data_IF_799199273793
#
_entry.id   IF_799199273793
#
_cell.length_a   1.000
_cell.length_b   1.000
_cell.length_c   1.000
_cell.angle_alpha   90.00
_cell.angle_beta   90.00
_cell.angle_gamma   90.00
#
_symmetry.space_group_name_H-M   'P 1'
#
loop_
_entity.id
_entity.type
_entity.pdbx_description
1 polymer ?
#
# COMPACT_ATOMS: atom_id res chain seq x y z
N UNK A 1 -15.47 10.98 19.73
CA UNK A 1 -14.10 10.72 18.49
C UNK A 1 -14.04 9.43 19.04
N UNK A 2 -14.48 8.39 18.34
CA UNK A 2 -14.25 6.87 18.42
C UNK A 2 -12.69 6.71 17.79
N UNK A 3 -12.46 5.47 19.22
CA UNK A 3 -10.95 4.60 19.13
C UNK A 3 -10.48 4.79 17.56
N UNK A 4 -11.32 4.02 16.28
CA UNK A 4 -11.04 3.82 15.28
C UNK A 4 -10.94 4.51 14.61
N UNK A 5 -11.26 6.04 14.48
CA UNK A 5 -10.93 7.23 13.87
C UNK A 5 -9.35 7.55 14.18
N UNK A 6 -9.45 7.03 15.52
CA UNK A 6 -7.82 7.92 16.11
C UNK A 6 -6.62 6.85 15.29
N UNK A 7 -7.06 5.58 15.39
CA UNK A 7 -6.31 4.83 14.77
C UNK A 7 -6.11 4.78 13.04
N UNK A 8 -7.32 5.30 12.48
CA UNK A 8 -7.14 5.43 11.27
C UNK A 8 -6.37 6.53 10.58
N UNK A 9 -6.37 7.81 11.38
CA UNK A 9 -6.31 8.51 11.10
C UNK A 9 -4.24 8.72 11.40
N UNK A 10 -3.98 7.75 12.67
CA UNK A 10 -2.90 7.13 12.80
C UNK A 10 -2.08 6.67 11.65
N UNK A 11 -3.54 5.35 11.07
CA UNK A 11 -2.44 4.56 9.84
C UNK A 11 -2.12 5.70 8.40
N UNK A 12 -3.71 6.69 8.37
CA UNK A 12 -3.53 7.28 7.05
C UNK A 12 -1.69 7.97 7.16
N UNK A 13 -1.89 8.74 8.32
CA UNK A 13 -0.55 9.66 8.14
C UNK A 13 0.84 8.79 8.30
N UNK A 14 0.61 7.78 8.87
CA UNK A 14 2.28 6.37 8.78
C UNK A 14 2.52 6.40 6.81
N UNK A 15 0.95 6.57 6.18
CA UNK A 15 1.31 6.29 4.65
C UNK A 15 1.34 7.69 4.15
N UNK A 16 0.87 8.09 4.02
CA UNK A 16 0.82 9.66 3.07
C UNK A 16 1.36 11.12 3.79
N UNK A 17 2.31 10.48 5.36
CA UNK A 17 2.68 11.39 5.85
C UNK A 17 1.68 12.37 7.12
N UNK A 18 3.12 12.89 7.47
CA UNK A 18 2.35 13.86 9.12
C UNK A 18 1.30 14.91 8.39
N UNK A 19 0.05 15.05 8.66
CA UNK A 19 -0.68 15.87 9.52
C UNK A 19 -1.63 15.46 8.17
N UNK A 20 -1.77 14.37 7.11
CA UNK A 20 -2.64 14.06 5.89
C UNK A 20 -3.93 14.03 6.48
N UNK A 21 -4.63 13.71 7.63
CA UNK A 21 -5.57 13.78 8.18
C UNK A 21 -5.70 14.83 9.13
N UNK A 22 -6.00 15.99 9.74
CA UNK A 22 -5.84 16.46 10.90
C UNK A 22 -6.99 17.31 11.56
N UNK A 23 -7.39 17.07 12.49
CA UNK A 23 -8.33 17.27 13.59
C UNK A 23 -8.02 19.14 13.62
N UNK A 24 -9.36 19.50 13.56
CA UNK A 24 -9.45 21.21 13.53
C UNK A 24 -10.51 21.32 14.24
N UNK A 25 -10.66 22.28 15.26
CA UNK A 25 -11.80 22.24 16.39
C UNK A 25 -12.63 23.21 15.83
N UNK A 26 -14.12 23.19 16.07
CA UNK A 26 -14.47 22.15 17.10
C UNK A 26 -14.41 20.99 16.97
N UNK A 27 -15.10 20.23 15.83
CA UNK A 27 -15.49 18.90 15.42
C UNK A 27 -15.20 18.30 13.75
N UNK A 28 -14.30 19.36 13.48
CA UNK A 28 -14.23 19.21 11.60
C UNK A 28 -12.51 18.14 11.20
N UNK A 29 -12.53 17.80 10.44
CA UNK A 29 -10.69 17.20 10.31
C UNK A 29 -10.79 18.05 9.09
N UNK A 30 -9.66 17.81 8.19
CA UNK A 30 -8.97 18.46 7.08
C UNK A 30 -7.91 17.23 6.62
N UNK A 31 -9.02 16.75 5.61
CA UNK A 31 -7.91 15.42 4.90
C UNK A 31 -7.42 16.39 3.79
N UNK A 32 -5.89 16.20 3.66
CA UNK A 32 -5.26 16.78 2.34
C UNK A 32 -5.27 15.81 1.51
N UNK A 33 -5.47 15.24 0.00
CA UNK A 33 -5.67 14.34 -1.28
C UNK A 33 -4.40 14.55 -1.53
N UNK A 34 -4.05 12.82 -2.04
CA UNK A 34 -2.71 13.01 -2.40
C UNK A 34 -2.77 13.61 -4.06
N UNK A 35 -1.45 14.06 -4.43
CA UNK A 35 -1.20 15.05 -5.95
C UNK A 35 -0.05 16.34 -5.43
N UNK A 36 0.65 16.39 -4.11
CA UNK A 36 2.00 16.48 -3.87
C UNK A 36 1.97 18.39 -3.46
N UNK A 37 2.93 18.78 -3.40
CA UNK A 37 2.82 20.20 -2.68
C UNK A 37 1.53 20.85 -3.38
N UNK A 38 1.09 21.44 -2.48
CA UNK A 38 -0.71 22.15 -3.02
C UNK A 38 -1.18 21.35 -3.45
N UNK A 39 -1.37 20.15 -2.78
CA UNK A 39 -2.51 19.56 -3.17
C UNK A 39 -3.75 20.18 -2.54
N UNK A 40 -4.91 19.27 -2.86
CA UNK A 40 -6.30 20.04 -2.70
C UNK A 40 -6.85 19.32 -1.34
N UNK A 41 -8.09 20.26 -0.79
CA UNK A 41 -7.98 19.58 0.98
C UNK A 41 -9.27 19.48 0.80
N UNK A 42 -9.74 18.70 1.72
CA UNK A 42 -11.57 18.56 2.37
C UNK A 42 -11.44 18.95 3.46
N UNK A 43 -13.10 18.97 3.88
CA UNK A 43 -13.02 19.56 5.35
C UNK A 43 -14.28 18.13 5.41
N UNK A 44 -14.22 17.44 6.79
CA UNK A 44 -15.09 15.72 6.58
C UNK A 44 -15.44 16.11 8.08
N UNK A 45 -16.78 15.48 8.56
CA UNK A 45 -17.01 15.16 9.92
C UNK A 45 -17.15 14.27 10.33
N UNK A 46 -16.92 13.14 11.28
CA UNK A 46 -17.47 12.27 11.49
C UNK A 46 -18.35 11.79 12.45
N UNK A 47 -19.40 11.01 12.59
CA UNK A 47 -19.96 10.99 14.17
C UNK A 47 -19.66 9.82 14.94
N UNK A 48 -20.06 9.77 16.04
CA UNK A 48 -19.50 9.35 17.16
C UNK A 48 -19.67 7.78 16.94
N UNK A 49 -20.78 7.75 16.31
CA UNK A 49 -20.81 6.14 15.74
C UNK A 49 -19.81 5.59 14.46
N UNK A 50 -19.08 6.42 14.07
CA UNK A 50 -18.29 6.04 13.22
C UNK A 50 -17.37 4.70 13.49
N UNK A 51 -16.93 3.76 12.60
CA UNK A 51 -17.40 3.71 11.18
C UNK A 51 -18.63 2.58 11.04
N UNK A 52 -19.46 2.84 11.72
CA UNK A 52 -21.10 2.35 11.55
C UNK A 52 -22.20 3.42 10.44
N UNK A 53 -21.72 4.36 10.31
CA UNK A 53 -21.87 5.77 9.68
C UNK A 53 -20.37 5.92 8.63
N UNK A 54 -20.74 6.39 7.41
CA UNK A 54 -19.65 6.75 6.49
C UNK A 54 -19.37 8.42 6.91
N UNK A 55 -18.37 8.99 7.03
CA UNK A 55 -17.94 10.17 6.65
C UNK A 55 -18.82 11.58 5.82
N UNK A 56 -19.00 12.66 6.77
CA UNK A 56 -19.68 13.29 6.25
C UNK A 56 -18.99 14.57 5.52
N UNK A 57 -18.25 14.15 3.98
CA UNK A 57 -17.81 15.21 3.49
C UNK A 57 -18.32 16.71 3.31
N UNK A 58 -18.24 17.75 4.28
CA UNK A 58 -18.55 18.97 4.22
C UNK A 58 -18.29 20.16 3.01
N UNK A 59 -16.84 19.71 2.67
CA UNK A 59 -16.70 20.63 0.94
C UNK A 59 -15.28 20.86 0.86
N UNK A 60 -15.06 21.67 0.07
CA UNK A 60 -13.83 21.86 -0.07
C UNK A 60 -12.94 22.37 1.05
N UNK A 61 -12.06 22.33 1.29
CA UNK A 61 -10.89 23.26 2.36
C UNK A 61 -10.07 24.73 1.54
N UNK A 62 -9.14 23.37 0.70
CA UNK A 62 -8.79 23.91 -0.38
C UNK A 62 -8.86 23.89 -2.22
N UNK A 63 -9.05 24.49 -2.59
CA UNK A 63 -8.45 23.67 -4.04
C UNK A 63 -7.28 23.30 -4.50
N UNK A 64 -6.45 23.64 -3.59
CA UNK A 64 -4.79 23.77 -4.13
C UNK A 64 -3.70 24.71 -4.58
N UNK A 65 -2.91 24.72 -4.64
CA UNK A 65 -2.05 25.96 -5.26
C UNK A 65 -1.78 26.21 -6.53
N UNK A 66 -2.13 27.09 -7.59
CA UNK A 66 -2.75 27.07 -8.48
C UNK A 66 -3.57 26.47 -9.32
N UNK A 67 -4.29 25.84 -8.71
CA UNK A 67 -5.23 24.88 -9.40
C UNK A 67 -6.03 25.43 -10.06
N UNK A 68 -6.82 24.78 -11.07
CA UNK A 68 -7.40 25.23 -12.38
C UNK A 68 -8.46 25.55 -11.75
N UNK A 69 -9.52 26.06 -12.09
CA UNK A 69 -10.77 27.16 -12.12
C UNK A 69 -11.78 25.52 -11.79
N UNK A 70 -12.18 25.40 -10.69
CA UNK A 70 -13.44 24.28 -10.69
C UNK A 70 -12.62 22.64 -10.59
N UNK A 71 -11.06 23.12 -10.20
CA UNK A 71 -10.28 21.80 -9.77
C UNK A 71 -11.09 21.13 -8.23
N UNK A 72 -11.33 22.36 -6.80
CA UNK A 72 -11.39 22.25 -5.75
C UNK A 72 -12.90 21.46 -5.91
N UNK A 73 -13.78 21.93 -6.76
CA UNK A 73 -15.56 21.05 -6.72
C UNK A 73 -15.26 19.87 -7.84
N UNK A 74 -14.80 19.69 -8.45
CA UNK A 74 -14.63 18.06 -9.35
C UNK A 74 -13.82 17.50 -7.98
N UNK A 75 -13.15 17.94 -7.24
CA UNK A 75 -12.54 16.70 -6.24
C UNK A 75 -13.48 16.39 -5.26
N UNK A 76 -13.88 17.14 -4.80
CA UNK A 76 -14.74 16.85 -3.70
C UNK A 76 -15.73 16.26 -4.27
N UNK A 77 -16.65 16.33 -5.72
CA UNK A 77 -17.63 15.63 -6.06
C UNK A 77 -16.38 14.06 -6.31
N UNK A 78 -15.70 13.94 -7.12
CA UNK A 78 -14.94 12.26 -7.09
C UNK A 78 -14.64 12.16 -5.72
N UNK A 79 -14.42 12.21 -4.73
CA UNK A 79 -13.75 11.76 -3.43
C UNK A 79 -15.17 11.46 -2.41
N UNK A 80 -16.26 12.27 -2.78
CA UNK A 80 -17.86 11.72 -2.44
C UNK A 80 -18.09 10.89 -3.48
N UNK A 81 -17.55 10.76 -4.50
CA UNK A 81 -17.77 9.13 -5.03
C UNK A 81 -17.54 8.36 -4.83
N UNK A 82 -16.14 8.14 -4.14
CA UNK A 82 -14.70 7.49 -3.83
C UNK A 82 -15.67 6.67 -2.78
N UNK A 83 -15.84 7.78 -1.47
CA UNK A 83 -16.36 7.02 -0.27
C UNK A 83 -17.74 6.63 -0.48
N UNK A 84 -18.73 6.84 -1.16
CA UNK A 84 -19.80 6.16 -1.76
C UNK A 84 -19.52 4.38 -2.17
N UNK A 85 -18.29 4.41 -3.14
CA UNK A 85 -18.21 3.49 -3.82
C UNK A 85 -17.61 2.36 -2.88
N UNK A 86 -16.41 2.65 -1.68
CA UNK A 86 -15.75 1.51 -0.82
C UNK A 86 -16.35 1.51 0.52
N UNK A 87 -17.03 2.32 0.74
CA UNK A 87 -17.94 2.55 2.14
C UNK A 87 -18.73 1.30 2.54
N UNK A 88 -18.63 0.48 3.78
CA UNK A 88 -18.85 -0.97 4.26
C UNK A 88 -18.89 -0.37 5.76
N UNK A 89 -20.16 -0.62 6.30
CA UNK A 89 -20.80 -0.31 7.48
C UNK A 89 -19.75 -1.30 9.00
N UNK A 90 -18.91 -0.50 9.70
CA UNK A 90 -18.21 -1.50 10.42
C UNK A 90 -16.97 -1.18 10.39
N UNK A 91 -16.47 -0.87 8.88
CA UNK A 91 -15.00 -0.86 8.65
C UNK A 91 -14.70 0.34 8.26
N UNK A 92 -13.92 1.07 8.33
CA UNK A 92 -13.06 2.52 8.18
C UNK A 92 -12.46 2.01 7.15
N UNK A 93 -12.44 3.59 6.53
CA UNK A 93 -12.38 3.23 4.40
C UNK A 93 -11.48 4.76 3.82
N UNK A 94 -10.93 5.65 4.78
CA UNK A 94 -10.75 6.65 4.24
C UNK A 94 -9.46 6.17 3.14
N UNK A 95 -8.49 5.33 3.78
CA UNK A 95 -7.54 4.96 2.86
C UNK A 95 -8.31 4.39 1.34
N UNK A 96 -8.77 3.81 1.37
CA UNK A 96 -9.83 2.62 0.08
C UNK A 96 -10.53 4.04 -0.64
N UNK A 97 -10.91 4.89 0.17
CA UNK A 97 -11.46 6.32 -0.51
C UNK A 97 -10.23 6.93 -1.14
N UNK A 98 -9.07 7.29 -0.60
CA UNK A 98 -8.16 7.91 -1.16
C UNK A 98 -7.33 6.91 -2.17
N UNK A 99 -7.43 6.31 -2.41
CA UNK A 99 -6.99 5.22 -3.65
C UNK A 99 -8.04 5.20 -4.51
N UNK A 100 -9.35 5.53 -4.33
CA UNK A 100 -10.07 5.10 -5.15
C UNK A 100 -10.95 6.23 -5.46
N UNK A 101 -10.24 7.41 -4.93
CA UNK A 101 -10.30 9.33 -5.33
C UNK A 101 -9.25 9.08 -6.30
N UNK A 102 -7.84 8.48 -6.57
CA UNK A 102 -7.18 8.85 -7.17
C UNK A 102 -6.74 7.82 -8.16
N UNK A 103 -7.63 6.83 -8.00
CA UNK A 103 -7.50 6.46 -9.67
C UNK A 103 -8.95 6.71 -10.48
N UNK A 104 -9.53 7.52 -9.80
CA UNK A 104 -10.92 8.50 -10.51
C UNK A 104 -10.29 9.35 -11.05
N UNK A 105 -9.18 9.98 -10.57
CA UNK A 105 -8.92 11.76 -11.09
C UNK A 105 -7.90 11.29 -12.32
N UNK A 106 -7.07 10.34 -11.93
CA UNK A 106 -6.14 9.95 -13.28
C UNK A 106 -6.70 9.67 -14.26
N UNK A 107 -8.32 8.90 -14.26
CA UNK A 107 -9.06 8.42 -15.27
C UNK A 107 -9.84 9.77 -16.28
N UNK A 108 -10.17 10.95 -15.08
CA UNK A 108 -10.91 12.10 -15.36
C UNK A 108 -9.36 12.91 -16.27
N UNK A 109 -8.20 12.87 -15.92
CA UNK A 109 -7.30 13.51 -16.41
C UNK A 109 -6.77 12.89 -18.00
N UNK A 110 -6.78 11.71 -18.11
CA UNK A 110 -6.84 10.63 -19.35
C UNK A 110 -8.04 11.26 -20.44
N UNK A 111 -9.39 11.94 -20.09
CA UNK A 111 -10.53 11.90 -21.02
C UNK A 111 -10.47 12.99 -21.21
N UNK A 112 -9.78 13.96 -20.98
CA UNK A 112 -9.32 15.62 -21.58
C UNK A 112 -8.46 15.62 -22.96
N UNK A 113 -8.83 15.73 -24.03
CA UNK A 113 -8.17 15.33 -25.25
C UNK A 113 -7.00 16.02 -25.81
N UNK A 114 -5.79 16.02 -25.24
CA UNK A 114 -4.99 16.30 -26.22
C UNK A 114 -4.30 15.30 -27.46
N UNK A 115 -4.41 15.80 -28.29
CA UNK A 115 -4.03 15.44 -29.56
C UNK A 115 -4.57 14.04 -30.32
N UNK A 116 -4.59 13.56 -31.64
CA UNK A 116 -5.58 12.37 -32.60
C UNK A 116 -5.16 10.88 -32.00
N UNK A 117 -6.51 10.26 -32.08
CA UNK A 117 -6.24 8.83 -31.55
C UNK A 117 -4.92 8.22 -32.51
N UNK A 118 -4.33 7.26 -31.69
CA UNK A 118 -3.95 6.40 -32.32
C UNK A 118 -4.65 4.96 -32.15
N UNK A 119 -5.10 4.35 -33.15
CA UNK A 119 -6.54 3.52 -33.47
C UNK A 119 -6.27 1.96 -32.13
N UNK A 120 -7.27 1.62 -31.54
CA UNK A 120 -7.31 0.64 -30.98
C UNK A 120 -7.03 -1.05 -31.90
N UNK A 121 -5.75 -1.62 -31.59
CA UNK A 121 -6.08 -2.86 -32.33
C UNK A 121 -7.16 -3.87 -31.75
N UNK A 122 -7.66 -4.49 -33.17
CA UNK A 122 -8.91 -5.79 -32.64
C UNK A 122 -8.26 -7.14 -32.71
N UNK A 123 -9.14 -7.76 -32.01
CA UNK A 123 -8.57 -9.28 -31.89
C UNK A 123 -8.97 -10.29 -33.13
N UNK A 124 -7.77 -11.14 -33.23
CA UNK A 124 -8.21 -12.26 -34.09
C UNK A 124 -8.66 -13.45 -33.22
N UNK A 125 -10.07 -14.27 -34.15
CA UNK A 125 -10.47 -15.46 -33.54
C UNK A 125 -10.07 -16.54 -34.23
N UNK A 126 -10.34 -17.54 -33.89
CA UNK A 126 -9.87 -19.22 -34.09
C UNK A 126 -9.82 -19.51 -35.50
N UNK A 127 -8.69 -20.92 -35.50
CA UNK A 127 -8.86 -21.70 -36.34
C UNK A 127 -8.17 -22.89 -35.59
N UNK A 128 -8.91 -23.98 -36.01
CA UNK A 128 -8.77 -25.68 -36.05
C UNK A 128 -7.54 -26.20 -36.25
N UNK A 129 -7.16 -27.13 -36.18
CA UNK A 129 -6.93 -28.47 -36.41
C UNK A 129 -6.14 -29.77 -35.30
N UNK A 130 -6.88 -30.69 -35.25
CA UNK A 130 -6.23 -32.06 -34.71
C UNK A 130 -4.73 -32.51 -34.27
N UNK A 131 -5.07 -32.80 -32.65
CA UNK A 131 -4.62 -34.97 -32.43
C UNK A 131 -4.89 -34.95 -30.76
N UNK A 132 -5.88 -36.21 -30.57
CA UNK A 132 -5.51 -36.98 -29.98
C UNK A 132 -4.40 -37.87 -29.73
N UNK A 133 -3.65 -37.70 -28.93
CA UNK A 133 -2.95 -38.78 -28.51
C UNK A 133 -2.96 -38.98 -26.67
N UNK A 134 -3.00 -40.03 -26.35
CA UNK A 134 -3.22 -40.48 -25.26
C UNK A 134 -1.98 -41.37 -24.81
N UNK A 135 -0.61 -40.89 -24.64
CA UNK A 135 0.39 -42.03 -23.55
C UNK A 135 0.19 -41.87 -22.63
N UNK A 136 0.54 -42.97 -21.58
CA UNK A 136 0.80 -43.02 -20.14
C UNK A 136 2.51 -43.55 -20.27
N UNK A 137 2.96 -42.49 -19.16
CA UNK A 137 4.65 -42.53 -18.90
C UNK A 137 4.85 -42.37 -17.49
N UNK A 138 5.20 -43.29 -16.83
CA UNK A 138 5.46 -43.28 -15.29
C UNK A 138 7.12 -42.72 -15.22
N UNK A 139 7.21 -41.68 -14.53
CA UNK A 139 8.57 -41.83 -13.62
C UNK A 139 8.77 -40.59 -13.05
N UNK A 140 8.71 -40.91 -11.45
CA UNK A 140 9.60 -40.25 -10.40
C UNK A 140 10.96 -40.18 -10.83
N UNK A 141 11.80 -39.36 -10.58
CA UNK A 141 13.01 -38.80 -10.42
C UNK A 141 12.76 -37.22 -10.34
N UNK A 142 12.37 -36.49 -8.87
CA UNK A 142 12.87 -35.09 -9.02
C UNK A 142 12.57 -35.23 -7.23
N UNK A 143 13.46 -35.81 -6.40
CA UNK A 143 14.46 -35.51 -5.45
C UNK A 143 15.53 -35.29 -5.26
N UNK A 144 15.98 -34.18 -4.69
CA UNK A 144 17.38 -33.41 -4.67
C UNK A 144 18.00 -32.61 -5.42
N UNK A 145 17.70 -31.80 -5.76
CA UNK A 145 17.90 -30.24 -6.17
C UNK A 145 16.92 -29.12 -5.82
N UNK A 146 17.34 -28.94 -4.29
CA UNK A 146 16.95 -27.79 -3.83
C UNK A 146 16.95 -26.19 -4.48
N UNK A 147 15.67 -25.71 -4.79
CA UNK A 147 15.85 -24.46 -5.74
C UNK A 147 16.21 -23.89 -5.85
N UNK A 148 17.62 -22.89 -6.54
CA UNK A 148 18.53 -22.21 -6.52
C UNK A 148 18.75 -21.45 -5.67
N UNK A 149 17.67 -20.30 -4.93
CA UNK A 149 16.97 -19.47 -4.38
C UNK A 149 16.81 -20.16 -2.85
N UNK A 150 16.36 -21.28 -2.79
CA UNK A 150 16.51 -22.16 -1.31
C UNK A 150 18.18 -22.65 -0.67
N UNK A 151 19.39 -21.80 -1.54
CA UNK A 151 20.80 -22.15 -1.03
C UNK A 151 21.29 -21.09 -0.66
N UNK A 152 21.01 -19.42 -0.87
CA UNK A 152 21.93 -18.52 -0.49
C UNK A 152 20.44 -18.05 0.12
N UNK A 153 21.08 -17.37 1.92
CA UNK A 153 20.12 -16.53 2.84
C UNK A 153 19.99 -14.87 1.83
N UNK A 154 18.64 -15.01 1.68
CA UNK A 154 18.87 -13.50 1.15
C UNK A 154 18.57 -12.22 1.83
N UNK A 155 19.75 -11.32 1.93
CA UNK A 155 20.67 -10.01 2.36
C UNK A 155 19.03 -9.21 2.99
N UNK A 156 18.38 -9.85 3.69
CA UNK A 156 17.69 -8.98 4.66
C UNK A 156 17.84 -7.91 5.31
N UNK A 157 17.42 -7.09 5.11
CA UNK A 157 17.76 -5.84 6.30
C UNK A 157 15.78 -5.53 6.91
N UNK A 158 16.83 -6.00 8.18
CA UNK A 158 15.72 -6.14 9.27
C UNK A 158 15.65 -4.97 9.83
N UNK A 159 13.93 -4.46 10.59
CA UNK A 159 13.45 -3.34 11.26
C UNK A 159 13.90 -4.03 12.81
N UNK A 160 13.41 -2.94 13.60
CA UNK A 160 13.58 -2.92 14.97
C UNK A 160 11.81 -3.96 15.33
N UNK A 161 11.80 -4.61 16.16
CA UNK A 161 10.29 -5.12 16.75
C UNK A 161 9.65 -3.91 17.00
N UNK A 162 8.58 -4.20 16.65
CA UNK A 162 7.44 -3.09 17.68
C UNK A 162 6.65 -4.33 17.98
N UNK A 163 6.16 -4.06 19.13
CA UNK A 163 5.10 -4.56 20.13
C UNK A 163 4.19 -3.46 20.34
N UNK A 164 2.62 -3.72 19.99
CA UNK A 164 1.74 -3.20 20.51
C UNK A 164 0.37 -4.07 21.41
N UNK A 165 -0.13 -4.65 22.14
CA UNK A 165 -1.20 -5.39 23.00
C UNK A 165 -0.71 -6.68 22.65
N UNK A 166 0.78 -6.89 23.19
CA UNK A 166 1.68 -8.42 22.92
C UNK A 166 1.37 -8.91 21.58
N UNK A 167 1.06 -8.29 20.45
CA UNK A 167 1.23 -8.32 19.25
C UNK A 167 2.88 -8.06 18.60
N UNK A 168 3.59 -8.65 17.71
CA UNK A 168 4.61 -8.36 17.37
C UNK A 168 4.74 -8.15 16.27
N UNK A 169 5.34 -7.07 15.45
CA UNK A 169 5.77 -7.25 14.02
C UNK A 169 7.18 -6.90 13.61
N UNK A 170 7.88 -7.53 12.54
CA UNK A 170 8.73 -6.91 12.37
C UNK A 170 9.02 -7.40 10.73
N UNK A 171 9.85 -6.25 10.61
CA UNK A 171 9.73 -6.43 8.82
C UNK A 171 11.38 -6.37 8.32
N UNK A 172 11.53 -7.67 7.17
CA UNK A 172 12.68 -7.63 6.70
C UNK A 172 11.87 -6.96 5.05
N UNK A 173 13.11 -6.38 4.65
CA UNK A 173 13.63 -6.00 3.56
C UNK A 173 14.72 -6.45 2.74
N UNK A 174 14.50 -6.76 1.17
CA UNK A 174 15.86 -6.92 0.71
C UNK A 174 15.50 -6.82 -0.84
N UNK A 175 16.61 -5.97 -1.38
CA UNK A 175 16.64 -6.00 -2.91
C UNK A 175 16.48 -7.31 -4.08
N UNK A 176 15.61 -7.39 -4.84
CA UNK A 176 15.21 -8.08 -5.54
C UNK A 176 15.20 -7.58 -7.41
N UNK A 177 15.44 -8.40 -8.60
CA UNK A 177 15.71 -8.31 -9.34
C UNK A 177 14.28 -8.85 -10.44
N UNK A 178 13.68 -10.02 -9.63
CA UNK A 178 12.51 -10.42 -10.52
C UNK A 178 11.34 -10.97 -9.47
N UNK A 179 10.03 -11.51 -9.80
CA UNK A 179 9.46 -11.47 -9.50
C UNK A 179 9.68 -13.10 -8.78
N UNK A 180 10.37 -14.02 -9.57
CA UNK A 180 10.56 -15.29 -8.85
C UNK A 180 11.86 -15.12 -7.76
N UNK A 181 12.79 -14.47 -7.90
CA UNK A 181 13.41 -13.96 -6.93
C UNK A 181 13.37 -13.74 -5.24
N UNK A 182 11.81 -12.61 -5.60
CA UNK A 182 10.52 -12.45 -4.39
C UNK A 182 10.02 -13.25 -3.73
N UNK A 183 9.51 -14.14 -4.80
CA UNK A 183 8.67 -15.53 -4.23
C UNK A 183 9.50 -16.67 -3.74
N UNK A 184 10.79 -16.19 -4.14
CA UNK A 184 11.83 -17.22 -3.76
C UNK A 184 12.24 -17.26 -2.06
N UNK A 185 12.87 -15.85 -2.33
CA UNK A 185 12.75 -15.00 -0.86
C UNK A 185 11.81 -15.30 0.20
N UNK A 186 10.65 -15.16 0.25
CA UNK A 186 9.54 -15.20 1.29
C UNK A 186 9.18 -16.91 1.20
N UNK A 187 10.04 -18.01 0.06
CA UNK A 187 9.81 -19.37 0.33
C UNK A 187 10.73 -19.76 1.46
N UNK A 188 11.87 -19.02 0.71
CA UNK A 188 13.72 -19.63 1.53
C UNK A 188 13.00 -19.55 3.17
N UNK A 189 12.42 -17.62 3.40
CA UNK A 189 12.18 -17.49 5.01
C UNK A 189 11.44 -18.14 5.87
N UNK A 190 10.36 -18.73 4.85
CA UNK A 190 9.03 -19.76 5.58
C UNK A 190 10.26 -20.93 6.02
N UNK A 191 10.93 -21.84 5.02
CA UNK A 191 11.39 -23.07 5.20
C UNK A 191 12.49 -22.64 6.18
N UNK A 192 13.38 -21.85 6.50
CA UNK A 192 14.55 -21.86 7.30
C UNK A 192 13.87 -21.28 8.67
N UNK A 193 13.31 -20.10 8.69
CA UNK A 193 12.93 -19.43 10.02
C UNK A 193 11.62 -19.75 10.71
N UNK A 194 11.60 -20.78 11.78
CA UNK A 194 10.60 -21.40 12.17
C UNK A 194 9.92 -20.50 12.76
N UNK A 195 10.48 -19.28 13.54
CA UNK A 195 9.05 -18.19 14.02
C UNK A 195 8.38 -17.70 12.85
N UNK A 196 9.09 -17.34 11.85
CA UNK A 196 8.26 -17.13 10.73
C UNK A 196 7.28 -17.74 9.87
N UNK A 197 7.76 -18.72 10.05
CA UNK A 197 6.68 -20.21 9.34
C UNK A 197 5.70 -20.18 10.79
N UNK A 198 5.34 -19.93 11.89
CA UNK A 198 4.35 -20.27 13.23
C UNK A 198 3.93 -18.50 13.20
N UNK A 199 4.61 -17.43 12.58
CA UNK A 199 3.56 -16.41 12.47
C UNK A 199 2.22 -16.21 12.41
N UNK A 200 1.59 -15.49 12.33
CA UNK A 200 -0.32 -15.33 12.52
C UNK A 200 -0.08 -14.64 11.08
N UNK A 201 0.55 -14.00 10.40
CA UNK A 201 0.82 -13.24 9.13
C UNK A 201 2.11 -13.24 8.62
N UNK A 202 2.15 -12.90 7.14
CA UNK A 202 3.68 -12.91 6.59
C UNK A 202 2.95 -12.20 5.30
N UNK A 203 2.60 -10.63 5.46
CA UNK A 203 2.06 -10.03 4.74
C UNK A 203 3.52 -9.41 3.96
N UNK A 204 3.34 -9.54 2.59
CA UNK A 204 4.21 -9.01 1.30
C UNK A 204 4.44 -7.88 0.57
N UNK A 205 4.67 -7.19 0.12
CA UNK A 205 4.87 -5.97 -0.95
C UNK A 205 6.14 -6.38 -1.68
N UNK A 206 5.61 -5.53 -3.45
CA UNK A 206 7.31 -5.65 -4.15
C UNK A 206 7.48 -4.79 -4.96
N UNK A 207 7.92 -4.02 -6.11
CA UNK A 207 8.19 -3.68 -6.68
C UNK A 207 9.64 -3.80 -7.59
N UNK A 208 9.31 -3.96 -8.57
CA UNK A 208 10.51 -4.69 -9.42
C UNK A 208 10.57 -4.12 -10.59
N UNK A 209 11.88 -3.03 -11.59
CA UNK A 209 11.85 -2.77 -12.90
C UNK A 209 12.00 -3.94 -13.68
N UNK A 210 11.47 -4.37 -14.75
CA UNK A 210 11.69 -5.22 -15.64
C UNK A 210 12.63 -4.71 -16.66
N UNK A 211 12.73 -5.79 -17.85
CA UNK A 211 13.44 -5.73 -19.36
C UNK A 211 12.28 -4.67 -19.87
N UNK A 212 13.05 -3.57 -21.10
CA UNK A 212 12.48 -3.07 -21.71
C UNK A 212 11.78 -2.51 -21.20
N UNK A 213 11.67 -1.43 -19.74
CA UNK A 213 10.73 -0.71 -19.77
C UNK A 213 9.75 -1.21 -18.86
N UNK A 214 9.31 -2.57 -18.28
CA UNK A 214 8.37 -3.01 -18.28
C UNK A 214 8.74 -3.02 -16.65
N UNK A 215 7.34 -3.02 -15.92
CA UNK A 215 7.39 -3.05 -14.21
C UNK A 215 6.34 -3.96 -14.00
N UNK A 216 6.59 -4.39 -12.50
CA UNK A 216 6.48 -5.78 -12.07
C UNK A 216 5.98 -5.23 -10.37
N UNK A 217 4.84 -5.32 -9.83
CA UNK A 217 4.54 -5.00 -8.69
C UNK A 217 3.12 -5.81 -8.24
N UNK A 218 3.83 -6.42 -6.87
CA UNK A 218 2.76 -7.35 -6.07
C UNK A 218 2.46 -7.24 -4.65
N UNK A 219 1.48 -7.56 -4.33
CA UNK A 219 1.58 -7.82 -2.50
C UNK A 219 0.43 -8.96 -2.23
N UNK A 220 0.58 -9.59 -1.00
CA UNK A 220 -0.02 -10.74 -0.49
C UNK A 220 -0.49 -10.08 0.65
N UNK A 221 -1.81 -10.57 1.40
CA UNK A 221 -2.23 -9.78 2.53
C UNK A 221 -1.35 -11.01 3.73
N UNK A 222 -1.29 -12.30 3.22
CA UNK A 222 -1.38 -13.84 3.89
C UNK A 222 -2.33 -13.51 4.93
N UNK A 223 -3.60 -13.55 5.06
CA UNK A 223 -5.25 -13.66 5.96
C UNK A 223 -4.78 -11.85 6.89
N UNK A 224 -4.09 -11.20 6.65
CA UNK A 224 -4.06 -9.80 7.29
C UNK A 224 -4.75 -8.91 6.48
N UNK A 225 -5.87 -9.15 6.07
CA UNK A 225 -6.76 -8.39 5.25
C UNK A 225 -6.63 -6.64 5.42
N UNK A 226 -6.28 -6.48 3.63
CA UNK A 226 -5.73 -5.22 3.03
C UNK A 226 -4.36 -4.35 3.70
N UNK A 227 -3.71 -5.62 4.37
CA UNK A 227 -2.32 -5.22 4.81
C UNK A 227 -1.29 -4.40 3.60
N UNK A 228 -1.04 -5.62 2.66
CA UNK A 228 -0.44 -5.89 1.88
C UNK A 228 -0.54 -5.06 0.81
N UNK A 229 -1.57 -4.66 0.12
CA UNK A 229 -1.99 -3.51 -0.56
C UNK A 229 -1.47 -1.89 -0.18
N UNK A 230 -1.75 -1.72 1.18
CA UNK A 230 -1.54 -0.87 2.23
C UNK A 230 0.16 -0.50 2.26
N UNK A 231 0.86 -1.71 2.13
CA UNK A 231 2.55 -1.90 1.78
C UNK A 231 2.66 -1.37 0.52
N UNK A 232 2.53 -1.87 -0.17
CA UNK A 232 2.21 -2.02 -2.06
C UNK A 232 2.50 0.15 -2.18
N UNK A 233 1.37 0.19 -1.72
CA UNK A 233 1.08 1.65 -1.79
C UNK A 233 2.48 3.05 -1.14
N UNK A 234 2.73 2.17 0.11
CA UNK A 234 3.53 2.82 0.84
C UNK A 234 4.72 3.11 0.09
N UNK A 235 5.89 1.82 -0.31
CA UNK A 235 6.52 1.75 -1.21
C UNK A 235 6.31 2.77 -2.81
N UNK A 236 5.02 2.66 -3.06
CA UNK A 236 4.92 3.97 -3.82
C UNK A 236 5.15 4.87 -4.20
N UNK A 237 4.55 5.58 -2.81
CA UNK A 237 4.93 6.56 -2.44
C UNK A 237 6.03 6.85 -1.80
N UNK A 238 7.14 6.33 -1.66
CA UNK A 238 8.53 6.06 -0.93
C UNK A 238 9.35 6.21 -2.86
N UNK A 239 8.62 5.86 -3.53
CA UNK A 239 8.89 5.99 -5.08
C UNK A 239 10.34 4.68 -4.96
N UNK A 240 10.34 3.57 -4.10
CA UNK A 240 10.79 2.28 -4.37
C UNK A 240 10.72 1.06 -4.90
N UNK A 241 11.89 1.34 -5.45
CA UNK A 241 11.98 -0.12 -7.00
C UNK A 241 13.20 -1.26 -6.43
N UNK A 242 13.03 -1.80 -7.20
CA UNK A 242 13.68 -3.24 -7.12
C UNK A 242 14.03 -4.01 -5.73
N UNK A 243 12.96 -3.50 -5.26
CA UNK A 243 12.84 -3.77 -3.44
C UNK A 243 11.65 -4.37 -3.09
N UNK A 244 12.00 -5.47 -2.41
CA UNK A 244 10.56 -6.41 -1.69
C UNK A 244 11.01 -6.08 -0.04
N UNK A 245 9.58 -5.71 0.71
CA UNK A 245 9.22 -6.37 1.82
C UNK A 245 8.36 -7.39 2.22
N UNK A 246 8.92 -7.76 3.55
CA UNK A 246 7.87 -9.49 4.59
C UNK A 246 7.50 -8.44 5.65
N UNK A 247 6.66 -7.99 5.76
CA UNK A 247 6.12 -7.87 7.50
C UNK A 247 5.68 -9.03 8.25
N UNK A 248 6.17 -9.20 8.97
CA UNK A 248 5.57 -10.89 10.00
C UNK A 248 4.84 -10.18 11.19
N UNK A 249 3.69 -10.63 11.61
CA UNK A 249 3.17 -10.57 12.84
C UNK A 249 3.25 -11.43 13.61
N UNK A 250 2.94 -11.60 14.59
CA UNK A 250 2.86 -12.77 15.43
C UNK A 250 2.05 -11.36 16.82
N UNK A 251 0.61 -12.87 16.55
CA UNK A 251 -1.05 -12.17 17.06
C UNK A 251 -0.63 -12.17 18.67
N UNK A 252 -0.85 -11.08 19.14
CA UNK A 252 -1.05 -10.71 20.73
C UNK A 252 -1.96 -11.41 21.85
N UNK A 253 -3.04 -12.04 21.25
CA UNK A 253 -3.93 -12.23 21.67
C UNK A 253 -5.23 -11.06 22.07
N UNK A 254 -5.13 -9.82 21.51
CA UNK A 254 -6.04 -8.85 21.50
C UNK A 254 -6.20 -8.39 20.19
N UNK A 255 -7.63 -8.02 19.30
CA UNK A 255 -7.66 -7.28 17.96
C UNK A 255 -7.22 -5.83 18.58
N UNK A 256 -6.33 -5.89 17.24
CA UNK A 256 -6.02 -4.07 17.12
C UNK A 256 -6.70 -3.22 16.12
N UNK A 257 -7.91 -4.02 15.56
CA UNK A 257 -8.93 -3.20 14.73
C UNK A 257 -7.68 -2.40 13.75
N UNK A 258 -8.42 -1.11 13.25
CA UNK A 258 -7.42 -0.58 12.32
C UNK A 258 -5.41 0.16 12.45
N UNK A 259 -5.86 -0.01 14.36
CA UNK A 259 -4.10 0.59 14.91
C UNK A 259 -3.30 -0.26 14.11
N UNK A 260 -3.71 -1.61 13.69
CA UNK A 260 -2.58 -2.73 13.13
C UNK A 260 -1.82 -1.94 11.24
N UNK A 261 -2.53 -1.23 11.12
CA UNK A 261 -2.16 -0.65 9.70
C UNK A 261 -1.10 0.36 9.85
N UNK A 262 -1.22 1.00 10.69
CA UNK A 262 0.09 2.25 10.98
C UNK A 262 1.06 1.36 11.53
N UNK A 263 0.66 0.19 12.62
CA UNK A 263 2.31 -0.35 13.22
C UNK A 263 3.15 -0.86 11.83
N UNK A 264 2.48 -2.23 11.17
CA UNK A 264 3.05 -2.19 9.70
C UNK A 264 3.39 -1.39 8.69
N UNK A 265 2.91 -0.37 8.75
CA UNK A 265 3.75 0.51 8.05
C UNK A 265 4.99 1.22 8.18
N UNK A 266 4.98 1.42 9.75
CA UNK A 266 6.06 1.88 10.53
C UNK A 266 7.30 1.22 10.15
N UNK A 267 6.53 0.25 10.45
CA UNK A 267 7.70 -1.09 10.69
C UNK A 267 8.41 -1.85 9.40
N UNK A 268 7.68 -1.35 8.25
CA UNK A 268 8.02 -1.69 6.94
C UNK A 268 9.21 -0.23 6.38
N UNK A 269 8.89 0.66 7.19
CA UNK A 269 9.31 2.00 6.93
C UNK A 269 10.45 1.85 7.45
N UNK A 270 10.79 1.46 8.94
CA UNK A 270 12.08 1.67 9.88
C UNK A 270 12.92 0.27 8.51
N UNK A 271 12.44 -0.55 8.36
CA UNK A 271 13.57 -1.72 7.40
C UNK A 271 13.98 -0.91 6.43
N UNK A 272 13.00 0.01 5.47
CA UNK A 272 13.40 1.08 4.44
C UNK A 272 14.34 2.06 4.65
N UNK A 273 14.33 2.51 5.89
CA UNK A 273 15.08 3.64 6.42
C UNK A 273 16.89 3.25 7.15
N UNK A 274 16.64 1.57 7.52
CA UNK A 274 17.88 1.04 7.87
C UNK A 274 18.83 0.79 6.81
N UNK A 275 17.81 0.22 5.61
CA UNK A 275 18.41 -0.04 4.41
C UNK A 275 18.50 1.12 3.55
N UNK A 276 18.83 2.39 4.08
CA UNK A 276 19.60 3.20 3.21
C UNK A 276 18.47 3.88 1.78
N UNK A 277 16.92 3.35 1.50
CA UNK A 277 16.24 3.55 0.49
C UNK A 277 14.97 4.66 1.02
N UNK A 278 15.04 4.89 2.31
CA UNK A 278 14.48 6.49 2.77
C UNK A 278 14.97 6.96 4.00
N UNK A 279 14.43 8.03 3.61
CA UNK A 279 14.33 9.30 4.59
C UNK A 279 14.03 8.79 5.82
N UNK A 280 14.48 9.32 6.96
CA UNK A 280 13.90 9.38 8.84
C UNK A 280 12.93 10.48 8.29
N UNK A 281 11.24 9.73 9.18
CA UNK A 281 10.44 10.84 8.89
C UNK A 281 10.76 11.60 10.13
N UNK A 282 11.48 12.62 9.87
CA UNK A 282 11.05 14.07 10.90
C UNK A 282 12.27 14.12 11.15
N UNK A 283 13.30 15.14 10.75
CA UNK A 283 13.99 15.97 11.29
C UNK A 283 13.67 17.33 10.08
N UNK A 284 13.22 18.27 10.21
CA UNK A 284 12.68 19.41 9.67
C UNK A 284 14.24 20.14 9.93
N UNK A 285 14.77 20.59 8.81
CA UNK A 285 15.99 21.19 8.61
C UNK A 285 15.80 22.82 9.39
N UNK A 286 16.05 22.98 10.69
CA UNK A 286 15.70 24.37 11.05
C UNK A 286 17.40 25.38 10.27
N UNK A 287 16.86 25.63 8.71
CA UNK A 287 16.95 26.79 8.50
C UNK A 287 17.76 27.77 9.89
N UNK A 288 18.79 27.72 10.42
CA UNK A 288 19.11 29.10 11.09
C UNK A 288 19.29 30.25 10.34
N UNK A 289 18.49 31.34 10.40
CA UNK A 289 19.00 32.33 10.25
C UNK A 289 19.62 32.78 10.75
N UNK A 290 21.52 32.94 10.17
CA UNK A 290 22.26 33.42 10.64
C UNK A 290 22.44 35.12 10.67
N UNK A 291 22.66 35.82 11.96
CA UNK A 291 22.52 36.96 11.67
C UNK A 291 23.07 38.14 10.55
#
# INVERSE_FOLDING_TARGET
>A
MSDDLKDEIEALNSIYGDDTLRHTPPDNYVLTLPGGPGASSLTLRFADSYPDVPPEILGTHSAGENAPRGAGARDLLLFREAVAAVYQPGAVCLFDAVEEFSRRLEEVSEAEPSGPPTNPHSPPASALTTRLDEEHGNQNQEADSLPSYMLEEPPWIVSDPFVELKSVFLARAAPVTSPEQAAGYVQHLIATDKKVRSASHNMTAWRIRGPNGTSFQDCDDDGETAAGGRLLHLMQLMDLWDVMVVVTRWYGGQKLGPRRFALINSTARDAFVKAGWAEEAGQGKKKGHGK
#
